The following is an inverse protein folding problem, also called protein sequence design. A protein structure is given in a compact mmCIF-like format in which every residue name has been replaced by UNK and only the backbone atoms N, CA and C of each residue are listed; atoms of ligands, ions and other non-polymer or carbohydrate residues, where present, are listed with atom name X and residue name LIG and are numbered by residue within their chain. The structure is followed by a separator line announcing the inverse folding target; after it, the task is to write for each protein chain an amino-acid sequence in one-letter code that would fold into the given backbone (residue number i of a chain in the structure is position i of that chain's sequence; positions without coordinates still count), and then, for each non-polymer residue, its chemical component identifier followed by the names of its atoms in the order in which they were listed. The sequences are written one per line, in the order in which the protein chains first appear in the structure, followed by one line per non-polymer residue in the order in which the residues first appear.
data_IF_977997814334
#
_entry.id   IF_977997814334
#
_cell.length_a   1.000
_cell.length_b   1.000
_cell.length_c   1.000
_cell.angle_alpha   90.00
_cell.angle_beta   90.00
_cell.angle_gamma   90.00
#
_symmetry.space_group_name_H-M   'P 1'
#
loop_
_entity.id
_entity.type
_entity.pdbx_description
1 polymer ?
#
# COMPACT_ATOMS: atom_id res chain seq x y z
N UNK A 1 88.31 -8.37 -108.40
CA UNK A 1 89.96 -7.59 -108.56
C UNK A 1 89.66 -6.52 -109.52
N UNK A 2 88.19 -6.87 -111.17
CA UNK A 2 88.61 -6.47 -112.04
C UNK A 2 88.41 -5.01 -112.09
N UNK A 3 87.39 -4.67 -111.22
CA UNK A 3 87.20 -2.99 -110.47
C UNK A 3 88.35 -2.48 -110.26
N UNK A 4 89.09 -3.48 -109.14
CA UNK A 4 90.17 -2.48 -108.95
C UNK A 4 91.44 -2.63 -110.01
N UNK A 5 91.56 -3.67 -110.68
CA UNK A 5 92.87 -3.44 -111.99
C UNK A 5 92.04 -1.91 -112.70
N UNK A 6 90.60 -2.19 -113.02
CA UNK A 6 90.13 -0.74 -113.54
C UNK A 6 90.70 0.43 -113.34
N UNK A 7 90.37 0.44 -111.87
CA UNK A 7 90.50 2.11 -111.20
C UNK A 7 91.58 2.14 -111.47
N UNK A 8 92.92 1.79 -111.07
CA UNK A 8 94.32 1.84 -110.76
C UNK A 8 94.66 2.01 -112.55
N UNK A 9 94.09 1.05 -113.45
CA UNK A 9 94.92 1.43 -114.84
C UNK A 9 94.02 2.81 -115.37
N UNK A 10 92.68 3.56 -114.77
CA UNK A 10 92.45 4.21 -115.38
C UNK A 10 92.92 6.17 -114.50
N UNK A 11 93.04 5.51 -112.83
CA UNK A 11 93.80 6.04 -112.45
C UNK A 11 92.96 7.73 -112.16
N UNK A 12 94.09 8.70 -112.30
CA UNK A 12 93.60 9.77 -112.17
C UNK A 12 92.04 9.88 -113.42
N UNK A 13 92.56 9.71 -114.86
CA UNK A 13 91.05 9.70 -115.84
C UNK A 13 90.06 9.08 -115.49
N UNK A 14 89.86 8.13 -114.13
CA UNK A 14 88.57 7.47 -113.75
C UNK A 14 87.72 8.33 -113.56
N UNK A 15 88.24 10.07 -112.82
CA UNK A 15 87.65 11.36 -112.31
C UNK A 15 87.14 11.92 -113.34
N UNK A 16 87.96 11.70 -114.26
CA UNK A 16 87.70 13.02 -115.86
C UNK A 16 86.38 12.60 -116.31
N UNK A 17 85.74 14.24 -116.82
CA UNK A 17 84.15 13.73 -117.63
C UNK A 17 84.49 13.66 -118.92
N UNK A 18 83.54 12.99 -119.50
CA UNK A 18 83.62 12.72 -121.02
C UNK A 18 82.30 14.14 -121.27
N UNK A 19 82.70 14.40 -122.39
CA UNK A 19 82.03 15.48 -123.21
C UNK A 19 82.17 15.10 -124.80
N UNK A 20 81.18 15.72 -125.66
CA UNK A 20 80.63 15.33 -126.97
C UNK A 20 81.67 16.07 -127.81
N UNK A 21 81.83 17.22 -127.66
CA UNK A 21 82.44 18.25 -128.30
C UNK A 21 83.75 19.22 -127.71
N UNK A 22 85.13 19.53 -128.25
CA UNK A 22 86.10 20.52 -127.60
C UNK A 22 85.52 21.87 -127.28
N UNK A 23 84.27 22.49 -127.76
CA UNK A 23 83.67 23.56 -127.27
C UNK A 23 82.92 23.67 -125.99
N UNK A 24 82.36 22.18 -126.15
CA UNK A 24 81.98 22.22 -124.46
C UNK A 24 82.90 22.15 -123.43
N UNK A 25 83.70 21.26 -123.96
CA UNK A 25 85.03 21.08 -123.00
C UNK A 25 85.53 22.40 -122.50
N UNK A 26 85.60 23.48 -123.81
CA UNK A 26 86.67 24.68 -123.48
C UNK A 26 85.66 25.52 -122.33
N UNK A 27 84.16 25.74 -122.50
CA UNK A 27 83.43 26.28 -121.82
C UNK A 27 83.02 25.85 -120.54
N UNK A 28 83.63 24.66 -120.58
CA UNK A 28 83.51 23.89 -118.76
C UNK A 28 84.70 24.48 -118.37
N UNK A 29 85.65 24.61 -118.87
CA UNK A 29 86.80 25.08 -118.19
C UNK A 29 86.70 26.13 -117.85
N UNK A 30 86.74 26.78 -118.84
CA UNK A 30 86.37 28.39 -118.81
C UNK A 30 85.85 28.56 -117.23
N UNK A 31 84.25 28.10 -117.60
CA UNK A 31 83.34 28.01 -116.06
C UNK A 31 84.00 28.14 -114.93
N UNK A 32 84.58 27.15 -114.65
CA UNK A 32 85.40 26.38 -113.59
C UNK A 32 86.45 27.60 -113.22
N UNK A 33 87.18 27.62 -113.78
CA UNK A 33 88.04 28.87 -114.22
C UNK A 33 87.51 30.20 -113.35
N UNK A 34 86.55 30.80 -114.23
CA UNK A 34 85.91 31.82 -113.50
C UNK A 34 84.91 32.18 -112.54
N UNK A 35 84.72 30.92 -111.98
CA UNK A 35 84.15 30.36 -110.89
C UNK A 35 85.16 29.79 -109.63
N UNK A 36 86.21 29.82 -110.03
CA UNK A 36 87.42 28.99 -109.22
C UNK A 36 86.82 28.21 -108.33
N UNK A 37 86.43 27.03 -109.58
CA UNK A 37 85.50 25.34 -108.54
C UNK A 37 86.57 24.38 -108.43
N UNK A 38 87.71 24.51 -108.87
CA UNK A 38 88.60 23.55 -109.24
C UNK A 38 89.24 23.26 -110.28
N UNK A 39 90.06 22.05 -110.38
CA UNK A 39 90.89 21.08 -111.64
C UNK A 39 89.45 20.27 -112.18
N UNK A 40 89.44 20.04 -113.21
CA UNK A 40 88.70 18.58 -113.92
C UNK A 40 89.36 18.09 -114.63
N UNK A 41 89.62 17.43 -115.00
CA UNK A 41 89.92 16.47 -116.92
C UNK A 41 88.96 16.59 -117.22
N UNK A 42 88.74 16.42 -118.89
CA UNK A 42 88.09 15.91 -119.82
C UNK A 42 88.28 15.27 -120.69
N UNK A 43 87.81 14.03 -121.20
CA UNK A 43 87.96 13.55 -122.04
C UNK A 43 86.83 13.73 -123.22
N UNK A 44 87.31 13.87 -124.58
CA UNK A 44 86.84 14.64 -125.81
C UNK A 44 87.18 13.66 -126.90
N UNK A 45 86.34 12.70 -127.02
CA UNK A 45 86.45 11.72 -128.68
C UNK A 45 87.22 12.40 -129.97
N UNK A 46 86.87 13.81 -130.23
CA UNK A 46 86.98 14.41 -131.31
C UNK A 46 87.94 15.39 -131.46
N UNK A 47 89.24 15.21 -130.52
CA UNK A 47 90.44 16.32 -130.32
C UNK A 47 91.63 15.82 -131.26
N UNK A 48 91.33 15.23 -131.92
CA UNK A 48 92.62 14.62 -132.99
C UNK A 48 92.44 13.03 -133.35
N UNK A 49 93.21 12.77 -134.35
CA UNK A 49 93.09 11.59 -135.18
C UNK A 49 93.05 10.40 -133.86
N UNK A 50 92.26 9.90 -133.65
CA UNK A 50 92.11 8.88 -132.60
C UNK A 50 92.84 7.15 -133.43
N UNK A 51 93.77 7.24 -133.24
CA UNK A 51 94.49 5.29 -134.41
C UNK A 51 93.93 4.31 -133.36
N UNK A 52 93.10 4.11 -133.67
CA UNK A 52 91.92 2.81 -133.12
C UNK A 52 93.12 1.42 -133.09
N UNK A 53 93.63 1.62 -134.44
CA UNK A 53 94.36 0.42 -134.65
C UNK A 53 95.72 0.40 -134.20
N UNK A 54 95.95 -0.19 -132.59
CA UNK A 54 96.89 -0.29 -131.84
C UNK A 54 97.61 -1.83 -132.62
N UNK A 55 98.61 -1.94 -132.82
CA UNK A 55 99.20 -3.27 -133.39
C UNK A 55 99.72 -3.55 -131.95
N UNK A 56 98.36 -4.79 -131.42
CA UNK A 56 99.27 -5.61 -130.13
C UNK A 56 100.43 -6.55 -130.26
N UNK A 57 101.40 -6.36 -129.47
CA UNK A 57 102.42 -7.81 -129.14
C UNK A 57 101.10 -9.12 -128.68
N UNK A 58 101.99 -10.42 -129.44
CA UNK A 58 101.37 -11.85 -129.15
C UNK A 58 102.02 -12.24 -127.94
N UNK A 59 101.24 -11.77 -126.74
CA UNK A 59 101.48 -12.01 -125.33
C UNK A 59 100.83 -13.41 -125.09
N UNK A 60 100.95 -14.37 -125.20
CA UNK A 60 100.79 -15.99 -125.06
C UNK A 60 101.28 -16.63 -123.92
N UNK A 61 101.07 -16.02 -122.82
CA UNK A 61 101.45 -16.07 -121.17
C UNK A 61 100.56 -16.81 -120.21
N UNK A 62 100.46 -18.08 -119.58
CA UNK A 62 99.29 -18.09 -118.68
C UNK A 62 99.55 -16.79 -117.40
N UNK A 63 100.10 -16.10 -117.25
CA UNK A 63 100.06 -15.18 -116.16
C UNK A 63 98.88 -13.71 -116.75
N UNK A 64 98.71 -13.69 -118.21
CA UNK A 64 97.92 -13.21 -118.91
C UNK A 64 96.95 -13.64 -119.35
N UNK A 65 95.92 -12.67 -118.32
CA UNK A 65 93.89 -12.78 -118.18
C UNK A 65 93.18 -12.35 -119.73
N UNK A 66 94.18 -11.33 -119.89
CA UNK A 66 93.80 -10.34 -121.17
C UNK A 66 93.95 -8.84 -121.56
N UNK A 67 93.63 -8.21 -122.44
CA UNK A 67 93.67 -6.70 -122.43
C UNK A 67 92.48 -6.46 -121.93
N UNK A 68 92.85 -4.96 -121.37
CA UNK A 68 91.65 -4.51 -120.31
C UNK A 68 90.17 -4.03 -120.39
N UNK A 69 90.43 -3.76 -122.54
CA UNK A 69 89.32 -3.20 -122.69
C UNK A 69 88.65 -4.38 -123.35
N UNK A 70 88.95 -5.24 -123.28
CA UNK A 70 87.80 -6.35 -123.43
C UNK A 70 87.23 -6.32 -122.61
N UNK A 71 87.54 -6.08 -121.02
CA UNK A 71 86.13 -6.36 -119.69
C UNK A 71 85.60 -5.32 -119.43
N UNK A 72 85.49 -4.54 -120.55
CA UNK A 72 84.98 -3.10 -119.69
C UNK A 72 83.81 -3.07 -121.17
N UNK A 73 82.87 -2.78 -120.86
CA UNK A 73 81.51 -2.37 -121.69
C UNK A 73 81.12 -0.84 -121.47
N UNK A 74 80.70 -0.63 -122.39
CA UNK A 74 80.05 1.19 -122.76
C UNK A 74 79.56 1.29 -123.82
N UNK A 75 78.56 2.19 -124.11
CA UNK A 75 78.03 2.57 -125.04
C UNK A 75 79.02 2.59 -126.46
N UNK A 76 78.15 2.73 -127.78
CA UNK A 76 78.95 2.64 -129.21
C UNK A 76 79.88 3.79 -129.43
N UNK A 77 79.26 5.01 -128.97
CA UNK A 77 79.56 5.98 -129.15
C UNK A 77 80.89 6.42 -128.76
N UNK A 78 80.81 5.69 -127.51
CA UNK A 78 82.10 5.96 -126.29
C UNK A 78 83.34 4.78 -126.70
N UNK A 79 83.27 4.01 -127.54
CA UNK A 79 83.84 2.71 -127.61
C UNK A 79 85.03 3.19 -128.23
N UNK A 80 85.61 3.88 -129.35
CA UNK A 80 86.53 4.73 -129.72
C UNK A 80 87.59 4.88 -128.28
N UNK A 81 86.85 6.25 -127.61
CA UNK A 81 87.39 6.98 -126.18
C UNK A 81 87.63 5.68 -125.20
N UNK A 82 87.20 5.01 -125.01
CA UNK A 82 87.53 3.65 -124.44
C UNK A 82 88.49 2.69 -124.74
N UNK A 83 88.47 2.43 -126.28
CA UNK A 83 89.82 1.80 -126.42
C UNK A 83 91.11 2.13 -127.05
N UNK A 84 90.59 3.58 -126.90
CA UNK A 84 92.15 4.61 -126.48
C UNK A 84 92.44 5.06 -125.40
N UNK A 85 91.92 4.70 -124.77
CA UNK A 85 92.18 5.12 -122.64
C UNK A 85 92.85 3.61 -122.50
N UNK A 86 91.99 2.14 -122.91
CA UNK A 86 92.21 1.30 -122.25
C UNK A 86 93.34 -0.15 -123.04
N UNK A 87 93.00 0.06 -124.31
CA UNK A 87 93.89 -1.07 -125.42
C UNK A 87 95.15 -1.06 -125.36
N UNK A 88 95.89 -0.18 -124.71
CA UNK A 88 97.54 -0.66 -124.35
C UNK A 88 97.45 -1.17 -122.79
N UNK A 89 96.71 -1.49 -122.41
CA UNK A 89 96.51 -2.11 -120.92
C UNK A 89 96.32 -3.39 -121.00
N UNK A 90 97.47 -4.05 -120.67
CA UNK A 90 97.04 -5.69 -120.79
C UNK A 90 96.93 -6.27 -118.97
N UNK A 91 96.10 -7.44 -118.79
CA UNK A 91 95.80 -7.38 -117.39
C UNK A 91 96.16 -8.63 -117.14
N UNK A 92 96.98 -8.95 -115.49
CA UNK A 92 97.62 -10.32 -115.19
C UNK A 92 97.40 -10.47 -114.20
N UNK A 93 97.50 -11.95 -113.67
CA UNK A 93 97.01 -12.09 -112.33
C UNK A 93 97.94 -11.70 -111.54
N UNK A 94 97.03 -11.81 -109.65
CA UNK A 94 97.86 -11.24 -109.02
C UNK A 94 99.08 -11.33 -108.20
N UNK A 95 99.03 -13.34 -108.57
CA UNK A 95 100.15 -13.79 -108.18
C UNK A 95 101.53 -13.93 -109.13
N UNK A 96 100.91 -13.48 -110.50
CA UNK A 96 102.16 -13.93 -111.29
C UNK A 96 102.77 -12.59 -111.49
N UNK A 97 104.37 -12.84 -111.62
CA UNK A 97 105.74 -11.90 -111.92
C UNK A 97 105.53 -10.99 -113.06
N UNK A 98 105.04 -9.52 -113.70
CA UNK A 98 104.80 -8.92 -114.73
C UNK A 98 105.97 -9.23 -115.41
N UNK A 99 108.01 -9.43 -115.17
CA UNK A 99 108.63 -9.49 -115.70
C UNK A 99 108.77 -10.25 -116.98
N UNK A 100 108.13 -10.95 -117.24
CA UNK A 100 108.14 -11.61 -118.49
C UNK A 100 107.25 -10.47 -119.46
N UNK A 101 105.90 -10.03 -119.03
CA UNK A 101 105.06 -9.60 -119.78
C UNK A 101 105.51 -8.11 -120.24
N UNK A 102 106.76 -7.52 -119.41
CA UNK A 102 107.09 -5.78 -119.66
C UNK A 102 108.15 -6.35 -120.75
N UNK A 103 109.06 -7.30 -120.75
CA UNK A 103 110.11 -7.59 -121.83
C UNK A 103 109.46 -7.52 -123.08
N UNK A 104 108.17 -7.86 -122.98
CA UNK A 104 107.61 -8.01 -124.77
C UNK A 104 106.60 -7.06 -124.51
N UNK A 105 106.16 -6.03 -123.71
CA UNK A 105 105.55 -4.66 -124.25
C UNK A 105 106.15 -3.62 -124.58
N UNK A 106 105.91 -3.23 -126.03
CA UNK A 106 106.32 -2.35 -126.60
C UNK A 106 105.81 -0.77 -126.06
N UNK A 107 107.32 0.43 -126.37
CA UNK A 107 106.80 1.58 -125.59
C UNK A 107 105.49 1.60 -125.54
N UNK A 108 105.03 2.64 -124.16
CA UNK A 108 103.50 3.30 -124.63
C UNK A 108 101.98 2.49 -123.80
N UNK A 109 102.75 0.80 -123.77
CA UNK A 109 101.98 -0.15 -123.15
C UNK A 109 102.25 -0.34 -122.03
N UNK A 110 100.72 -0.77 -121.20
CA UNK A 110 101.17 -0.87 -119.52
C UNK A 110 100.53 -2.53 -118.90
N UNK A 111 100.72 -2.87 -118.01
CA UNK A 111 100.57 -3.87 -117.38
C UNK A 111 99.75 -3.54 -115.94
N UNK A 112 98.69 -4.33 -116.02
CA UNK A 112 98.17 -3.97 -114.37
C UNK A 112 97.44 -5.49 -113.92
N UNK A 113 97.92 -5.84 -112.44
CA UNK A 113 97.37 -6.75 -112.10
C UNK A 113 96.04 -6.82 -111.44
N UNK A 114 94.57 -8.04 -111.04
CA UNK A 114 93.83 -7.86 -110.68
C UNK A 114 93.94 -7.59 -109.33
N UNK A 115 94.98 -7.23 -108.38
CA UNK A 115 94.97 -6.93 -106.93
C UNK A 115 95.55 -5.20 -106.96
N UNK A 116 95.75 -4.69 -108.08
CA UNK A 116 95.66 -3.11 -108.48
C UNK A 116 97.17 -2.79 -108.62
N UNK A 117 98.11 -3.47 -108.85
CA UNK A 117 99.98 -3.33 -109.27
C UNK A 117 99.86 -2.75 -110.77
N UNK A 118 100.54 -1.52 -111.23
CA UNK A 118 100.34 -1.02 -112.36
C UNK A 118 101.77 -0.85 -112.49
N UNK A 119 102.17 -1.04 -114.20
CA UNK A 119 103.60 -1.30 -114.35
C UNK A 119 103.51 -0.82 -115.88
N UNK A 120 103.91 0.24 -116.00
CA UNK A 120 104.72 1.07 -117.53
C UNK A 120 106.26 1.16 -118.08
N UNK A 121 106.61 1.19 -119.03
CA UNK A 121 107.38 1.04 -119.46
C UNK A 121 108.58 2.16 -118.74
N UNK A 122 107.86 3.30 -117.76
CA UNK A 122 108.99 4.18 -117.05
C UNK A 122 108.06 4.56 -115.99
N UNK A 123 107.01 3.91 -115.45
CA UNK A 123 106.21 4.34 -114.39
C UNK A 123 105.81 2.90 -113.42
N UNK A 124 106.29 2.72 -112.39
CA UNK A 124 105.38 1.34 -111.66
C UNK A 124 104.54 2.33 -110.20
N UNK A 125 103.51 1.70 -110.42
CA UNK A 125 102.54 2.42 -109.25
C UNK A 125 101.89 0.99 -108.45
N UNK A 126 101.49 1.29 -107.07
CA UNK A 126 101.33 -0.07 -106.54
C UNK A 126 101.60 -0.04 -104.82
N UNK A 127 100.75 -0.43 -103.92
CA UNK A 127 100.36 -0.46 -102.41
C UNK A 127 99.53 -0.39 -101.93
N UNK A 128 99.03 0.01 -100.81
CA UNK A 128 97.89 0.10 -99.99
C UNK A 128 97.33 1.46 -100.46
N UNK A 129 95.96 1.41 -100.80
CA UNK A 129 95.32 3.04 -100.94
C UNK A 129 94.35 3.00 -99.79
N UNK A 130 94.36 3.49 -98.64
CA UNK A 130 93.36 3.99 -97.59
C UNK A 130 91.94 4.48 -98.34
N UNK A 131 92.17 4.11 -99.63
CA UNK A 131 91.35 5.44 -100.42
C UNK A 131 89.49 4.46 -100.64
N UNK A 132 88.59 4.23 -100.30
CA UNK A 132 87.41 3.56 -100.62
C UNK A 132 86.83 3.65 -102.14
N UNK A 133 86.96 2.81 -102.60
CA UNK A 133 86.72 2.35 -104.04
C UNK A 133 85.54 3.50 -104.71
N UNK A 134 85.51 3.63 -105.71
CA UNK A 134 84.68 5.22 -106.44
C UNK A 134 83.54 4.30 -106.85
N UNK A 135 83.56 3.01 -107.44
CA UNK A 135 82.80 1.93 -107.34
C UNK A 135 81.75 1.43 -106.60
N UNK A 136 82.46 1.11 -105.07
CA UNK A 136 81.47 0.58 -104.00
C UNK A 136 81.02 1.52 -103.48
N UNK A 137 81.17 3.05 -103.56
CA UNK A 137 80.61 4.05 -103.24
C UNK A 137 78.70 3.89 -102.97
N UNK A 138 78.27 3.55 -104.38
CA UNK A 138 76.97 3.33 -104.62
C UNK A 138 76.20 2.30 -103.74
N UNK A 139 77.01 1.32 -103.42
CA UNK A 139 76.54 -0.01 -102.80
C UNK A 139 76.36 0.33 -101.78
N UNK A 140 77.49 0.97 -100.65
CA UNK A 140 77.66 1.50 -99.61
C UNK A 140 76.22 2.34 -99.49
N UNK A 141 75.98 2.91 -99.95
CA UNK A 141 74.81 3.63 -99.73
C UNK A 141 73.19 3.34 -99.73
N UNK A 142 73.58 2.19 -100.77
CA UNK A 142 72.19 1.70 -100.72
C UNK A 142 71.95 0.60 -99.67
N UNK A 143 73.30 0.13 -99.00
CA UNK A 143 72.95 -0.90 -97.28
C UNK A 143 72.91 0.56 -96.69
N UNK A 144 73.56 1.59 -96.84
CA UNK A 144 73.09 2.72 -95.16
C UNK A 144 71.48 3.45 -95.63
N UNK A 145 70.64 3.23 -96.93
CA UNK A 145 69.55 3.71 -96.89
C UNK A 145 68.54 2.58 -96.47
N UNK A 146 68.79 1.25 -96.90
CA UNK A 146 68.25 0.10 -95.83
C UNK A 146 68.54 -0.20 -94.45
N UNK A 147 69.11 0.55 -93.79
CA UNK A 147 69.52 0.99 -92.86
C UNK A 147 68.61 1.75 -92.28
N UNK A 148 68.61 2.93 -92.36
CA UNK A 148 67.94 4.27 -92.65
C UNK A 148 65.62 3.69 -92.25
N UNK A 149 65.67 3.06 -93.44
CA UNK A 149 64.57 2.21 -93.76
C UNK A 149 64.03 1.38 -92.65
N UNK A 150 65.12 0.42 -91.91
CA UNK A 150 65.12 -0.33 -91.11
C UNK A 150 64.61 0.33 -89.75
N UNK A 151 65.34 1.62 -89.37
CA UNK A 151 65.72 2.25 -88.29
C UNK A 151 63.70 2.98 -88.47
N UNK A 152 63.40 3.85 -89.45
CA UNK A 152 62.39 4.39 -89.41
C UNK A 152 61.13 3.71 -89.34
N UNK A 153 60.87 2.57 -89.58
CA UNK A 153 60.29 1.31 -88.77
C UNK A 153 59.74 1.06 -87.64
N UNK A 154 61.27 1.01 -87.15
CA UNK A 154 61.41 0.69 -85.69
C UNK A 154 60.94 1.62 -84.69
N UNK A 155 61.37 2.33 -85.27
CA UNK A 155 60.87 4.29 -84.29
C UNK A 155 59.43 4.13 -84.70
N UNK A 156 58.35 3.47 -85.56
CA UNK A 156 57.32 3.88 -86.16
C UNK A 156 56.42 3.26 -85.15
N UNK A 157 57.36 1.64 -85.07
CA UNK A 157 56.37 0.35 -83.78
C UNK A 157 56.90 1.43 -82.64
N UNK A 158 57.63 1.65 -82.09
CA UNK A 158 57.83 2.36 -80.81
C UNK A 158 56.91 3.12 -80.42
N UNK A 159 56.58 4.03 -81.10
CA UNK A 159 55.66 5.53 -81.32
C UNK A 159 54.37 5.12 -80.76
N UNK A 160 54.16 3.55 -82.00
CA UNK A 160 52.53 3.06 -81.94
C UNK A 160 52.67 2.19 -80.61
N UNK A 161 54.01 1.62 -79.87
CA UNK A 161 53.40 0.91 -78.60
C UNK A 161 53.73 1.80 -77.61
N UNK A 162 54.47 3.06 -77.74
CA UNK A 162 54.21 4.13 -76.55
C UNK A 162 52.73 5.05 -76.55
N UNK A 163 52.42 4.75 -77.66
CA UNK A 163 50.87 5.52 -77.62
C UNK A 163 49.82 4.80 -77.05
N UNK A 164 49.88 3.43 -77.49
CA UNK A 164 49.15 2.29 -76.59
C UNK A 164 49.00 2.04 -75.26
N UNK A 165 50.86 2.06 -74.69
CA UNK A 165 51.02 2.03 -73.15
C UNK A 165 50.48 3.11 -72.70
N UNK A 166 50.44 4.51 -72.85
CA UNK A 166 50.14 5.55 -72.69
C UNK A 166 48.57 5.97 -72.60
N UNK A 167 48.00 5.13 -73.44
CA UNK A 167 46.31 5.29 -73.37
C UNK A 167 45.93 4.01 -72.05
N UNK A 168 46.44 3.15 -72.49
CA UNK A 168 46.26 1.95 -71.39
C UNK A 168 46.56 2.96 -69.37
N UNK A 169 47.78 3.52 -69.72
CA UNK A 169 48.14 4.00 -67.84
C UNK A 169 46.81 4.99 -67.88
N UNK A 170 46.21 6.14 -68.55
CA UNK A 170 45.53 7.00 -68.74
C UNK A 170 44.22 5.89 -68.29
N UNK A 171 43.86 5.04 -68.73
CA UNK A 171 42.50 4.07 -68.88
C UNK A 171 42.47 3.56 -66.92
N UNK A 172 43.80 2.80 -66.97
CA UNK A 172 43.88 2.79 -65.55
C UNK A 172 43.84 3.38 -64.34
N UNK A 173 44.29 4.92 -64.78
CA UNK A 173 44.56 6.16 -63.90
C UNK A 173 42.59 6.61 -63.62
N UNK A 174 41.73 5.96 -64.64
CA UNK A 174 40.91 6.66 -64.47
C UNK A 174 39.77 5.37 -63.89
N UNK A 175 40.23 4.29 -63.83
CA UNK A 175 39.50 3.19 -63.17
C UNK A 175 39.73 3.36 -62.22
N UNK A 176 41.12 3.45 -61.34
CA UNK A 176 41.89 3.96 -59.78
C UNK A 176 41.22 4.70 -59.36
N UNK A 177 40.57 6.26 -59.72
CA UNK A 177 40.28 6.98 -59.31
C UNK A 177 38.24 6.90 -58.84
N UNK A 178 37.98 6.18 -60.20
CA UNK A 178 36.69 5.74 -60.20
C UNK A 178 36.53 4.71 -58.92
N UNK A 179 37.30 3.74 -58.36
CA UNK A 179 37.69 2.65 -57.16
C UNK A 179 37.90 3.75 -56.23
N UNK A 180 38.54 4.38 -56.24
CA UNK A 180 38.72 5.58 -54.71
C UNK A 180 37.39 5.94 -54.04
N UNK A 181 37.11 6.95 -55.08
CA UNK A 181 35.03 7.36 -54.69
C UNK A 181 34.08 6.27 -54.52
N UNK A 182 34.84 5.07 -54.92
CA UNK A 182 33.89 3.81 -54.42
C UNK A 182 33.65 3.40 -53.19
N UNK A 183 35.09 3.58 -53.09
CA UNK A 183 35.77 2.92 -51.68
C UNK A 183 35.47 4.22 -50.31
N UNK A 184 35.48 5.78 -50.69
CA UNK A 184 35.01 6.43 -50.09
C UNK A 184 33.74 6.10 -49.51
N UNK A 185 32.84 6.17 -50.41
CA UNK A 185 31.11 6.22 -50.67
C UNK A 185 30.52 4.93 -50.16
N UNK A 186 31.74 3.47 -49.72
CA UNK A 186 31.82 2.35 -48.84
C UNK A 186 31.81 2.75 -47.53
N UNK A 187 32.61 3.48 -47.51
CA UNK A 187 33.49 3.56 -45.99
C UNK A 187 32.44 4.46 -44.98
N UNK A 188 31.89 5.33 -45.67
CA UNK A 188 30.41 6.37 -45.53
C UNK A 188 29.74 5.43 -45.05
N UNK A 189 29.01 4.57 -46.14
CA UNK A 189 28.08 3.47 -45.82
C UNK A 189 28.12 2.62 -44.41
N UNK A 190 29.43 2.46 -44.78
CA UNK A 190 30.17 1.68 -43.14
C UNK A 190 29.80 2.10 -42.02
N UNK A 191 30.25 3.28 -41.60
CA UNK A 191 29.89 4.55 -40.49
C UNK A 191 29.48 4.64 -40.16
N UNK A 192 27.80 4.90 -41.09
CA UNK A 192 26.26 5.25 -40.90
C UNK A 192 25.61 4.11 -40.76
N UNK A 193 25.98 2.80 -41.32
CA UNK A 193 25.19 1.80 -40.89
C UNK A 193 26.18 1.12 -39.26
N UNK A 194 27.34 1.35 -38.92
CA UNK A 194 27.80 1.33 -37.23
C UNK A 194 26.89 2.00 -36.53
N UNK A 195 26.97 3.30 -36.97
CA UNK A 195 26.02 4.25 -35.87
C UNK A 195 24.55 4.26 -36.30
N UNK A 196 24.10 3.33 -36.85
CA UNK A 196 22.78 2.97 -36.76
C UNK A 196 22.55 1.46 -35.83
N UNK A 197 23.68 0.88 -35.85
CA UNK A 197 24.05 0.12 -35.40
C UNK A 197 23.74 -0.10 -33.49
N UNK A 198 24.72 1.08 -33.43
CA UNK A 198 24.78 1.70 -32.24
C UNK A 198 23.95 2.07 -31.55
N UNK A 199 23.06 3.26 -32.28
CA UNK A 199 21.67 3.34 -31.99
C UNK A 199 20.15 2.19 -31.42
N UNK A 200 20.95 1.52 -32.55
CA UNK A 200 20.05 0.22 -31.89
C UNK A 200 19.94 -0.65 -30.79
N UNK A 201 21.43 -0.87 -30.77
CA UNK A 201 21.85 -1.51 -29.37
C UNK A 201 22.23 -0.98 -28.34
N UNK A 202 21.62 0.47 -28.55
CA UNK A 202 21.36 1.73 -27.20
C UNK A 202 19.83 0.90 -26.66
N UNK A 203 18.65 1.81 -27.98
CA UNK A 203 17.41 1.28 -27.58
C UNK A 203 17.38 -0.24 -27.24
N UNK A 204 17.78 -1.10 -27.62
CA UNK A 204 17.88 -2.46 -26.86
C UNK A 204 18.11 -2.53 -25.40
N UNK A 205 19.54 -2.25 -25.14
CA UNK A 205 19.51 -1.81 -23.39
C UNK A 205 18.81 -1.01 -23.12
N UNK A 206 18.15 -0.24 -23.24
CA UNK A 206 17.34 0.69 -22.67
C UNK A 206 15.43 -0.20 -22.96
N UNK A 207 15.15 -0.57 -23.37
CA UNK A 207 14.00 -1.51 -23.51
C UNK A 207 14.04 -3.30 -22.41
N UNK A 208 15.42 -3.67 -22.49
CA UNK A 208 15.94 -4.44 -21.77
C UNK A 208 16.00 -4.38 -20.45
N UNK A 209 16.38 -3.27 -20.13
CA UNK A 209 15.85 -2.35 -18.69
C UNK A 209 14.78 -1.65 -17.94
N UNK A 210 13.81 -1.22 -19.21
CA UNK A 210 12.41 -1.43 -19.21
C UNK A 210 11.34 -2.27 -18.29
N UNK A 211 11.62 -3.88 -19.20
CA UNK A 211 10.95 -4.67 -19.27
C UNK A 211 11.61 -5.24 -18.28
N UNK A 212 12.71 -5.10 -17.21
CA UNK A 212 13.04 -5.87 -16.05
C UNK A 212 12.69 -4.82 -15.09
N UNK A 213 12.14 -3.50 -15.15
CA UNK A 213 11.93 -2.73 -14.26
C UNK A 213 10.41 -3.24 -14.35
N UNK A 214 9.65 -3.30 -15.06
CA UNK A 214 8.15 -3.60 -15.45
C UNK A 214 7.96 -5.30 -15.04
N UNK A 215 9.04 -5.83 -15.01
CA UNK A 215 8.94 -7.41 -14.51
C UNK A 215 8.72 -7.53 -12.50
N UNK A 216 10.09 -6.33 -12.06
CA UNK A 216 9.61 -6.13 -10.67
C UNK A 216 8.82 -5.81 -10.29
N UNK A 217 8.23 -4.87 -10.88
CA UNK A 217 6.95 -4.24 -10.77
C UNK A 217 5.53 -5.02 -10.58
N UNK A 218 5.42 -5.94 -11.32
CA UNK A 218 4.50 -7.00 -11.87
C UNK A 218 4.55 -7.97 -10.32
N UNK A 219 5.69 -8.66 -10.34
CA UNK A 219 6.30 -9.30 -9.22
C UNK A 219 5.39 -8.33 -7.90
N UNK A 220 6.12 -7.43 -7.53
CA UNK A 220 5.56 -6.80 -6.65
C UNK A 220 3.98 -6.53 -6.50
N UNK A 221 3.58 -6.43 -7.34
CA UNK A 221 2.04 -5.53 -7.27
C UNK A 221 1.50 -7.34 -6.94
N UNK A 222 2.13 -8.24 -7.48
CA UNK A 222 0.91 -10.05 -7.48
C UNK A 222 1.37 -10.14 -6.12
N UNK A 223 2.20 -9.91 -5.20
CA UNK A 223 2.81 -10.29 -4.14
C UNK A 223 1.89 -9.31 -3.32
N UNK A 224 1.66 -8.08 -3.29
CA UNK A 224 0.78 -7.04 -2.84
C UNK A 224 -0.77 -7.77 -2.96
N UNK A 225 -1.15 -8.40 -4.49
CA UNK A 225 -2.20 -8.51 -4.57
C UNK A 225 -3.08 -10.14 -3.90
N UNK A 226 -1.52 -10.93 -3.46
CA UNK A 226 -2.00 -12.10 -2.50
C UNK A 226 -2.18 -11.76 -1.18
N UNK A 227 -1.29 -10.50 -0.60
CA UNK A 227 -1.39 -10.05 1.01
C UNK A 227 -2.77 -9.69 1.01
N UNK A 228 -3.34 -8.68 0.23
CA UNK A 228 -4.51 -8.28 -0.10
C UNK A 228 -5.80 -9.48 0.27
N UNK A 229 -5.55 -10.32 -0.89
CA UNK A 229 -6.43 -11.84 -0.70
C UNK A 229 -6.41 -12.36 0.59
N UNK A 230 -5.49 -12.74 0.91
CA UNK A 230 -5.35 -13.13 2.30
C UNK A 230 -5.91 -12.47 3.52
N UNK A 231 -5.84 -11.01 3.57
CA UNK A 231 -6.35 -10.20 4.73
C UNK A 231 -7.96 -9.99 4.09
N UNK A 232 -8.31 -10.39 3.04
CA UNK A 232 -9.89 -10.24 2.39
C UNK A 232 -10.29 -11.80 3.32
N UNK A 233 -9.76 -12.78 3.02
CA UNK A 233 -10.33 -13.51 3.43
C UNK A 233 -10.13 -13.91 5.06
N UNK A 234 -9.20 -13.71 5.55
CA UNK A 234 -8.91 -13.36 7.31
C UNK A 234 -10.38 -12.70 8.23
N UNK A 235 -10.75 -11.70 6.83
CA UNK A 235 -11.71 -10.19 7.45
C UNK A 235 -12.38 -11.19 7.47
N UNK A 236 -13.42 -12.01 6.67
CA UNK A 236 -14.52 -12.56 5.73
C UNK A 236 -14.71 -13.44 7.10
N UNK A 237 -14.14 -14.47 7.70
CA UNK A 237 -14.05 -15.50 8.90
C UNK A 237 -14.14 -14.30 9.54
N UNK A 238 -13.80 -14.05 10.32
CA UNK A 238 -13.72 -12.97 11.66
C UNK A 238 -15.14 -12.10 11.92
N UNK A 239 -15.85 -11.71 10.73
CA UNK A 239 -16.87 -11.31 9.71
C UNK A 239 -17.73 -12.85 10.32
N UNK A 240 -17.94 -13.25 10.05
CA UNK A 240 -18.71 -14.58 10.30
C UNK A 240 -18.77 -14.91 11.80
N UNK A 241 -17.74 -15.14 12.76
CA UNK A 241 -17.73 -15.28 14.22
C UNK A 241 -18.48 -14.28 14.60
N UNK A 242 -17.95 -13.05 14.71
CA UNK A 242 -18.35 -11.91 14.69
C UNK A 242 -20.03 -11.50 14.61
N UNK A 243 -20.50 -12.81 13.39
CA UNK A 243 -22.10 -12.12 12.97
C UNK A 243 -22.84 -13.77 14.20
N UNK A 244 -22.08 -14.08 14.06
CA UNK A 244 -22.65 -15.87 14.67
C UNK A 244 -22.43 -15.47 16.60
N UNK A 245 -21.89 -14.93 17.10
CA UNK A 245 -21.29 -14.28 17.92
C UNK A 245 -22.86 -13.38 18.42
N UNK A 246 -23.12 -12.10 17.82
CA UNK A 246 -23.90 -11.44 17.05
C UNK A 246 -25.45 -12.23 17.81
N UNK A 247 -25.51 -12.76 16.72
CA UNK A 247 -26.81 -13.61 16.77
C UNK A 247 -27.18 -14.66 18.25
N UNK A 248 -26.22 -15.41 18.85
CA UNK A 248 -25.83 -15.77 19.99
C UNK A 248 -26.17 -14.98 21.13
N UNK A 249 -25.63 -13.60 21.07
CA UNK A 249 -26.22 -12.84 22.33
C UNK A 249 -27.36 -11.76 21.97
N UNK A 250 -28.28 -11.69 20.49
CA UNK A 250 -29.10 -11.42 20.47
C UNK A 250 -30.38 -12.56 20.78
N UNK A 251 -30.39 -13.72 20.44
CA UNK A 251 -30.84 -15.19 21.47
C UNK A 251 -30.72 -14.95 23.14
N UNK A 252 -29.31 -14.78 23.44
CA UNK A 252 -29.42 -14.96 25.43
C UNK A 252 -30.33 -13.54 25.75
N UNK A 253 -30.38 -12.45 25.15
CA UNK A 253 -31.07 -11.09 25.39
C UNK A 253 -32.00 -11.10 25.81
N UNK A 254 -32.81 -11.93 24.19
CA UNK A 254 -34.33 -12.16 24.24
C UNK A 254 -34.52 -12.98 25.03
N UNK A 255 -33.91 -14.63 25.79
CA UNK A 255 -34.01 -15.16 26.84
C UNK A 255 -33.67 -14.36 27.95
N UNK A 256 -33.37 -13.46 28.28
CA UNK A 256 -33.13 -12.72 29.26
C UNK A 256 -34.11 -11.92 29.71
N UNK A 257 -34.81 -11.36 28.59
CA UNK A 257 -35.96 -10.30 28.10
C UNK A 257 -37.14 -11.02 28.99
N UNK A 258 -37.23 -12.25 28.38
CA UNK A 258 -38.18 -13.19 28.65
C UNK A 258 -38.18 -13.84 30.04
N UNK A 259 -37.46 -13.88 30.70
CA UNK A 259 -36.90 -14.12 31.88
C UNK A 259 -37.15 -13.01 32.95
N UNK A 260 -36.77 -11.90 32.65
CA UNK A 260 -37.35 -10.82 33.45
C UNK A 260 -38.53 -10.35 33.38
N UNK A 261 -39.18 -10.42 32.01
CA UNK A 261 -41.48 -10.14 32.39
C UNK A 261 -41.38 -11.41 33.21
N UNK A 262 -41.45 -12.82 33.27
CA UNK A 262 -41.66 -13.42 34.45
C UNK A 262 -41.20 -13.45 35.52
N UNK A 263 -39.89 -12.56 36.04
CA UNK A 263 -39.60 -12.27 37.01
C UNK A 263 -40.76 -11.29 37.87
N UNK A 264 -41.21 -10.21 36.83
CA UNK A 264 -41.58 -9.18 37.15
C UNK A 264 -42.78 -9.57 37.51
N UNK A 265 -43.64 -10.01 36.89
CA UNK A 265 -45.03 -10.64 37.11
C UNK A 265 -45.22 -11.32 38.40
N UNK A 266 -44.07 -12.02 38.47
CA UNK A 266 -43.96 -13.25 39.88
C UNK A 266 -43.89 -12.39 41.22
N UNK A 267 -42.78 -11.40 40.81
CA UNK A 267 -43.03 -9.94 42.16
C UNK A 267 -44.20 -9.11 41.84
N UNK A 268 -44.72 -8.74 41.03
CA UNK A 268 -46.22 -8.48 41.49
C UNK A 268 -46.93 -9.03 41.72
N UNK A 269 -47.41 -10.50 41.37
CA UNK A 269 -47.97 -11.48 41.78
C UNK A 269 -47.51 -11.16 43.57
N UNK A 270 -46.41 -11.86 43.95
CA UNK A 270 -45.94 -11.42 45.71
C UNK A 270 -45.99 -10.13 46.19
N UNK A 271 -45.74 -9.38 45.79
CA UNK A 271 -46.27 -8.26 46.66
C UNK A 271 -47.91 -8.01 46.61
N UNK A 272 -48.81 -8.61 45.62
CA UNK A 272 -50.56 -8.42 45.80
C UNK A 272 -50.51 -9.06 46.86
N UNK A 273 -49.95 -10.28 46.65
CA UNK A 273 -49.96 -11.49 47.72
C UNK A 273 -49.92 -10.72 49.67
N UNK A 274 -48.36 -10.10 49.44
CA UNK A 274 -48.02 -9.82 50.77
C UNK A 274 -48.99 -8.27 50.83
N UNK A 275 -49.67 -7.42 49.84
CA UNK A 275 -50.68 -6.52 50.31
C UNK A 275 -51.40 -7.54 51.10
N UNK A 276 -52.37 -8.26 50.53
CA UNK A 276 -53.71 -9.52 50.58
C UNK A 276 -53.31 -9.49 52.26
N UNK A 277 -52.02 -10.51 52.93
CA UNK A 277 -52.04 -10.62 53.86
C UNK A 277 -51.72 -9.52 54.92
N UNK A 278 -51.08 -8.96 54.64
CA UNK A 278 -51.12 -7.52 55.21
C UNK A 278 -52.69 -7.10 55.58
N UNK A 279 -53.25 -6.68 54.89
CA UNK A 279 -54.69 -6.56 55.05
C UNK A 279 -55.37 -7.19 55.78
N UNK A 280 -55.06 -8.50 55.72
CA UNK A 280 -55.49 -9.74 56.27
C UNK A 280 -54.80 -9.75 58.14
N UNK A 281 -54.09 -9.17 58.00
CA UNK A 281 -53.17 -9.50 59.44
C UNK A 281 -54.13 -7.97 60.03
N UNK A 282 -53.81 -6.59 59.47
CA UNK A 282 -54.91 -5.60 60.25
C UNK A 282 -56.04 -6.15 60.71
N UNK A 283 -57.23 -6.79 59.82
CA UNK A 283 -58.60 -7.47 60.23
C UNK A 283 -58.09 -8.32 61.30
N UNK A 284 -57.61 -9.69 61.54
CA UNK A 284 -57.09 -10.34 62.49
C UNK A 284 -56.45 -9.60 63.79
N UNK A 285 -56.10 -8.32 63.84
CA UNK A 285 -55.95 -7.60 64.67
C UNK A 285 -56.60 -6.82 65.41
N UNK A 286 -57.14 -5.96 64.57
CA UNK A 286 -58.58 -5.13 64.69
C UNK A 286 -59.59 -6.48 65.25
N UNK A 287 -60.18 -7.60 64.95
CA UNK A 287 -60.50 -8.81 65.56
C UNK A 287 -60.12 -8.89 67.19
N UNK A 288 -59.04 -9.45 67.50
CA UNK A 288 -58.19 -9.23 68.57
C UNK A 288 -58.43 -8.44 70.10
N UNK A 289 -58.38 -7.01 68.81
CA UNK A 289 -58.65 -5.61 69.82
C UNK A 289 -60.23 -5.90 69.84
N UNK A 290 -60.99 -5.62 69.43
CA UNK A 290 -62.20 -5.61 69.46
C UNK A 290 -62.84 -6.86 70.91
N UNK A 291 -62.36 -8.26 70.54
CA UNK A 291 -62.83 -9.34 71.37
C UNK A 291 -62.04 -9.10 72.99
N UNK A 292 -60.40 -8.12 73.05
CA UNK A 292 -59.72 -7.47 74.11
C UNK A 292 -60.85 -7.00 74.89
N UNK A 293 -61.35 -5.42 74.15
CA UNK A 293 -62.44 -5.14 74.88
C UNK A 293 -63.45 -5.34 75.33
N UNK A 294 -64.09 -6.30 74.89
CA UNK A 294 -65.79 -6.60 75.06
C UNK A 294 -64.77 -7.78 76.13
N UNK A 295 -63.72 -8.58 76.55
CA UNK A 295 -62.67 -9.50 77.49
C UNK A 295 -62.76 -8.42 78.81
N UNK A 296 -62.28 -6.88 78.45
CA UNK A 296 -62.61 -6.10 79.55
C UNK A 296 -64.01 -6.00 80.04
N UNK A 297 -64.73 -5.23 78.85
CA UNK A 297 -66.51 -4.83 79.53
C UNK A 297 -66.90 -5.83 80.35
N UNK A 298 -66.58 -6.99 79.94
CA UNK A 298 -67.21 -8.29 80.85
C UNK A 298 -66.43 -8.41 82.09
N UNK A 299 -65.28 -8.41 81.99
CA UNK A 299 -64.67 -8.34 83.31
C UNK A 299 -64.81 -7.39 84.11
N UNK A 300 -65.17 -6.23 84.23
CA UNK A 300 -65.51 -4.29 84.69
C UNK A 300 -67.29 -4.98 85.33
N UNK A 301 -68.13 -5.04 84.14
CA UNK A 301 -69.13 -6.13 84.92
C UNK A 301 -69.35 -6.86 85.54
N UNK A 302 -68.05 -7.90 85.53
CA UNK A 302 -68.28 -9.11 86.92
C UNK A 302 -68.07 -8.55 88.05
N UNK A 303 -66.99 -7.60 88.17
CA UNK A 303 -66.27 -7.10 89.47
C UNK A 303 -67.47 -6.22 89.94
N UNK A 304 -68.52 -5.40 89.20
CA UNK A 304 -69.36 -4.66 89.73
C UNK A 304 -70.64 -5.33 90.23
N UNK A 305 -70.82 -6.05 89.56
CA UNK A 305 -71.95 -7.53 90.17
C UNK A 305 -71.40 -8.22 91.50
N UNK A 306 -69.89 -8.85 91.59
CA UNK A 306 -69.16 -9.30 92.99
C UNK A 306 -69.38 -8.30 93.64
N UNK A 307 -69.36 -6.74 93.76
CA UNK A 307 -69.47 -5.91 94.51
C UNK A 307 -70.79 -5.83 95.04
N UNK A 308 -71.69 -5.57 93.88
CA UNK A 308 -73.31 -5.77 94.75
C UNK A 308 -73.64 -6.84 95.68
N UNK A 309 -73.04 -8.19 95.18
CA UNK A 309 -73.03 -9.35 95.24
C UNK A 309 -73.07 -9.05 97.28
N UNK A 310 -71.20 -8.72 97.05
CA UNK A 310 -70.90 -8.63 98.61
C UNK A 310 -72.02 -7.34 99.77
N UNK A 311 -72.27 -6.76 99.19
CA UNK A 311 -73.10 -5.35 99.95
C UNK A 311 -74.08 -5.85 99.59
N UNK A 312 -74.86 -7.05 99.26
CA UNK A 312 -76.52 -7.36 99.86
C UNK A 312 -76.00 -8.56 100.74
N UNK A 313 -74.72 -9.23 100.54
CA UNK A 313 -74.84 -10.32 101.82
C UNK A 313 -74.20 -9.22 103.04
N UNK A 314 -73.85 -7.95 103.33
CA UNK A 314 -73.44 -7.42 104.52
C UNK A 314 -74.77 -7.09 104.46
N UNK A 315 -75.89 -6.51 104.12
CA UNK A 315 -77.26 -6.13 104.19
C UNK A 315 -77.74 -7.41 104.93
N UNK A 316 -77.74 -8.24 104.32
CA UNK A 316 -78.65 -9.69 104.89
C UNK A 316 -77.79 -10.02 106.41
N UNK A 317 -76.97 -9.75 106.33
CA UNK A 317 -76.11 -10.55 107.88
C UNK A 317 -76.71 -9.28 108.98
N UNK A 318 -76.75 -7.93 108.83
CA UNK A 318 -77.35 -7.13 109.40
C UNK A 318 -78.56 -7.21 110.37
N UNK A 319 -79.54 -7.46 108.88
CA UNK A 319 -81.04 -7.63 108.82
C UNK A 319 -80.93 -9.02 110.34
N UNK A 320 -80.34 -9.81 109.57
CA UNK A 320 -80.39 -11.44 110.19
C UNK A 320 -79.82 -10.88 112.34
N UNK A 321 -78.70 -10.09 112.09
CA UNK A 321 -78.49 -9.48 113.64
C UNK A 321 -79.68 -8.64 114.20
N UNK A 322 -80.08 -7.92 113.32
CA UNK A 322 -81.28 -7.01 114.01
C UNK A 322 -82.73 -8.43 114.52
N UNK A 323 -82.99 -9.02 113.56
CA UNK A 323 -84.12 -10.31 113.74
C UNK A 323 -83.59 -10.72 115.06
N UNK A 324 -82.19 -11.24 115.39
CA UNK A 324 -81.93 -11.83 116.98
C UNK A 324 -81.93 -11.28 118.07
N UNK A 325 -82.03 -10.06 117.61
CA UNK A 325 -81.64 -8.85 119.00
C UNK A 325 -83.31 -8.02 119.30
N UNK A 326 -84.14 -8.47 118.27
CA UNK A 326 -85.61 -8.24 118.49
C UNK A 326 -86.34 -9.30 118.95
N UNK A 327 -85.80 -10.52 118.58
CA UNK A 327 -86.49 -11.78 119.60
C UNK A 327 -85.96 -11.76 120.75
N UNK A 328 -84.69 -11.86 121.04
CA UNK A 328 -84.61 -11.27 122.50
C UNK A 328 -85.23 -10.44 123.72
N UNK A 329 -85.27 -9.27 122.90
CA UNK A 329 -86.19 -8.17 123.11
C UNK A 329 -87.97 -8.71 123.69
N UNK A 330 -88.06 -9.27 122.81
CA UNK A 330 -89.77 -9.68 122.55
C UNK A 330 -89.47 -11.13 124.06
N UNK A 331 -88.83 -11.76 124.44
CA UNK A 331 -88.60 -12.95 125.26
C UNK A 331 -88.36 -12.00 126.76
N UNK A 332 -87.21 -10.83 126.63
CA UNK A 332 -87.45 -10.20 128.11
C UNK A 332 -88.69 -9.69 128.59
N UNK A 333 -89.53 -8.75 126.98
CA UNK A 333 -91.21 -8.68 127.77
C UNK A 333 -91.82 -9.44 127.98
N UNK A 334 -92.31 -10.87 127.48
CA UNK A 334 -93.17 -11.72 127.88
C UNK A 334 -92.69 -12.13 129.42
N UNK A 335 -91.82 -12.04 129.76
CA UNK A 335 -91.15 -12.08 130.85
C UNK A 335 -91.82 -11.55 131.78
N UNK A 336 -90.96 -10.28 131.44
CA UNK A 336 -91.92 -9.39 132.49
C UNK A 336 -93.33 -8.89 132.46
N UNK A 337 -93.83 -9.26 131.44
CA UNK A 337 -95.61 -9.76 131.47
C UNK A 337 -95.80 -10.64 132.41
N UNK A 338 -95.70 -11.85 132.61
CA UNK A 338 -96.01 -12.86 133.23
C UNK A 338 -95.67 -12.48 134.65
N UNK A 339 -94.13 -11.96 135.05
CA UNK A 339 -94.58 -11.12 136.35
C UNK A 339 -95.63 -10.21 137.10
N UNK A 340 -96.16 -9.27 136.36
CA UNK A 340 -96.80 -8.19 135.97
C UNK A 340 -98.41 -9.19 136.57
N UNK A 341 -98.70 -9.78 135.78
CA UNK A 341 -99.79 -10.70 135.69
C UNK A 341 -99.59 -11.41 137.33
N UNK A 342 -98.87 -12.08 137.50
CA UNK A 342 -98.52 -12.74 139.13
C UNK A 342 -98.88 -11.78 140.61
N UNK A 343 -98.55 -10.49 139.75
CA UNK A 343 -98.29 -9.35 140.94
C UNK A 343 -99.61 -9.16 141.49
N UNK A 344 -100.45 -8.78 139.84
CA UNK A 344 -101.96 -8.11 139.54
C UNK A 344 -103.20 -9.14 140.58
N UNK A 345 -103.06 -10.74 140.61
CA UNK A 345 -103.63 -11.64 140.90
C UNK A 345 -103.67 -11.73 142.45
N UNK A 346 -102.05 -11.58 143.12
CA UNK A 346 -102.23 -11.20 144.31
C UNK A 346 -102.97 -9.58 145.20
N UNK A 347 -102.87 -9.04 144.35
CA UNK A 347 -103.25 -7.66 145.35
C UNK A 347 -104.86 -7.84 144.87
N UNK A 348 -105.38 -8.83 143.98
CA UNK A 348 -106.82 -8.87 143.66
C UNK A 348 -107.47 -9.79 145.00
N UNK A 349 -106.89 -10.82 145.52
CA UNK A 349 -106.94 -11.59 146.86
C UNK A 349 -106.97 -10.79 147.70
N UNK A 350 -105.86 -10.08 147.91
CA UNK A 350 -105.96 -9.20 149.09
C UNK A 350 -106.58 -7.96 149.33
N UNK A 351 -107.67 -7.60 148.32
CA UNK A 351 -108.59 -6.86 148.51
C UNK A 351 -110.39 -7.38 148.38
N UNK A 352 -110.28 -8.60 148.18
CA UNK A 352 -111.48 -9.18 148.47
C UNK A 352 -111.50 -9.93 150.05
N UNK A 353 -110.52 -9.98 150.63
CA UNK A 353 -110.36 -10.62 151.98
C UNK A 353 -110.40 -8.96 152.31
N UNK A 354 -110.55 -7.85 152.23
CA UNK A 354 -110.55 -6.57 153.48
C UNK A 354 -111.73 -6.15 153.29
N UNK A 355 -112.32 -6.76 151.80
CA UNK A 355 -113.89 -6.12 151.73
C UNK A 355 -114.57 -6.86 152.86
N UNK A 356 -114.18 -8.37 153.00
CA UNK A 356 -115.45 -9.37 153.58
C UNK A 356 -114.59 -8.77 154.94
N UNK A 357 -113.81 -8.45 155.24
CA UNK A 357 -113.43 -7.89 156.75
C UNK A 357 -114.15 -6.61 156.97
N UNK A 358 -114.43 -5.50 155.77
CA UNK A 358 -114.75 -4.44 156.45
C UNK A 358 -116.36 -4.61 156.57
N UNK A 359 -116.95 -5.73 156.04
CA UNK A 359 -118.50 -5.98 156.13
C UNK A 359 -118.51 -6.56 157.28
N UNK A 360 -118.13 -7.46 157.58
CA UNK A 360 -118.21 -8.04 159.47
C UNK A 360 -117.88 -6.94 160.21
N UNK A 361 -117.24 -6.26 159.71
CA UNK A 361 -116.92 -5.25 161.15
C UNK A 361 -117.94 -4.26 161.18
N UNK A 362 -118.63 -3.61 160.25
CA UNK A 362 -119.98 -2.85 159.84
C UNK A 362 -121.26 -3.41 160.50
N UNK A 363 -121.18 -4.13 160.29
CA UNK A 363 -122.51 -5.72 160.72
C UNK A 363 -122.14 -5.36 163.19
N UNK A 364 -121.07 -5.35 163.04
CA UNK A 364 -120.85 -5.23 164.44
C UNK A 364 -121.28 -3.73 165.21
N UNK A 365 -120.80 -2.79 164.56
CA UNK A 365 -121.00 -1.48 164.30
C UNK A 365 -122.31 -0.89 164.65
N UNK A 366 -123.15 -1.68 163.30
CA UNK A 366 -124.61 -1.46 163.58
C UNK A 366 -125.65 -2.03 164.91
N UNK A 367 -125.27 -3.06 165.08
CA UNK A 367 -125.55 -4.10 166.35
C UNK A 367 -125.63 -3.15 167.42
N UNK A 368 -123.92 -2.82 168.03
CA UNK A 368 -123.53 -2.17 168.83
C UNK A 368 -124.38 -0.30 168.61
N UNK A 369 -124.57 0.39 168.27
CA UNK A 369 -125.30 1.58 167.61
C UNK A 369 -127.05 1.05 168.17
N UNK A 370 -127.54 0.42 167.49
CA UNK A 370 -128.88 -0.08 167.67
C UNK A 370 -129.00 -0.41 169.44
N UNK A 371 -128.35 -1.04 169.83
CA UNK A 371 -127.78 -1.27 171.57
C UNK A 371 -127.94 -0.02 172.40
N UNK A 372 -127.15 0.62 171.59
CA UNK A 372 -126.68 2.36 172.29
C UNK A 372 -128.43 3.18 172.26
N UNK A 373 -129.03 2.98 171.31
CA UNK A 373 -130.73 4.08 171.10
C UNK A 373 -130.85 2.78 171.66
N UNK A 374 -131.64 1.49 172.13
CA UNK A 374 -132.39 0.78 173.35
C UNK A 374 -131.94 1.73 174.69
N UNK A 375 -130.60 1.83 174.83
CA UNK A 375 -130.45 2.35 176.10
C UNK A 375 -130.31 3.82 176.20
N UNK A 376 -130.54 4.62 175.20
CA UNK A 376 -130.92 6.01 175.12
C UNK A 376 -132.58 6.49 175.70
N UNK A 377 -132.92 5.16 175.13
CA UNK A 377 -134.76 5.74 175.05
C UNK A 377 -135.20 5.00 176.68
N UNK A 378 -134.43 4.42 177.45
CA UNK A 378 -134.59 3.86 178.72
C UNK A 378 -134.01 5.11 179.72
N UNK A 379 -132.91 5.63 179.15
CA UNK A 379 -132.55 6.95 180.15
C UNK A 379 -133.60 8.08 179.88
N UNK A 380 -134.20 8.17 178.90
CA UNK A 380 -134.95 9.19 178.27
C UNK A 380 -136.30 8.99 179.50
N UNK A 381 -136.98 7.77 179.42
CA UNK A 381 -138.55 7.31 179.90
C UNK A 381 -138.13 7.18 181.80
N UNK A 382 -136.80 7.25 182.22
CA UNK A 382 -136.64 7.02 183.88
C UNK A 382 -136.39 8.66 184.07
N UNK A 383 -135.51 9.69 183.38
CA UNK A 383 -135.59 11.23 183.58
C UNK A 383 -136.87 11.55 183.73
N UNK A 384 -138.13 11.12 182.89
CA UNK A 384 -139.47 11.53 182.91
C UNK A 384 -140.03 11.24 184.03
N UNK A 385 -139.85 10.07 184.81
CA UNK A 385 -140.33 9.49 185.90
C UNK A 385 -139.62 10.23 186.70
N UNK A 386 -138.35 10.57 186.86
CA UNK A 386 -137.54 11.23 188.21
C UNK A 386 -138.34 12.69 187.91
N UNK A 387 -138.48 13.16 186.87
CA UNK A 387 -139.37 14.53 186.47
C UNK A 387 -140.88 14.58 187.54
N UNK A 388 -141.63 13.97 187.35
CA UNK A 388 -142.87 13.19 187.48
C UNK A 388 -142.79 13.13 189.22
N UNK A 389 -141.89 12.68 189.93
CA UNK A 389 -141.69 12.38 191.43
C UNK A 389 -140.86 13.53 191.77
N UNK A 390 -140.27 14.54 191.23
CA UNK A 390 -139.79 15.86 191.90
C UNK A 390 -141.28 16.72 192.05
N UNK A 391 -141.86 16.67 190.86
CA UNK A 391 -142.81 17.60 191.02
C UNK A 391 -143.99 17.21 191.91
N UNK A 392 -143.92 15.87 192.26
CA UNK A 392 -144.89 15.38 193.22
C UNK A 392 -144.13 16.09 194.98
N UNK A 393 -143.01 15.96 194.77
CA UNK A 393 -142.10 16.10 196.20
C UNK A 393 -142.38 17.91 196.56
N UNK A 394 -142.22 18.82 195.71
CA UNK A 394 -143.05 20.10 195.24
C UNK A 394 -144.12 20.30 195.83
N UNK A 395 -145.15 19.68 195.75
CA UNK A 395 -146.32 19.44 196.14
C UNK A 395 -146.48 19.30 197.50
N UNK A 396 -145.90 18.16 198.45
CA UNK A 396 -145.57 18.09 199.75
C UNK A 396 -145.25 18.61 200.58
N UNK A 397 -143.71 19.78 199.63
CA UNK A 397 -143.05 20.54 200.45
C UNK A 397 -143.95 21.72 200.83
N UNK A 398 -145.11 22.00 199.65
CA UNK A 398 -146.30 23.47 199.89
C UNK A 398 -147.02 22.97 201.24
N UNK A 399 -147.38 21.73 201.11
CA UNK A 399 -148.66 21.22 202.05
C UNK A 399 -147.48 21.40 203.44
N UNK A 400 -146.14 20.73 203.70
CA UNK A 400 -145.83 21.28 204.60
C UNK A 400 -145.56 22.62 205.13
N UNK A 401 -145.04 23.57 204.39
CA UNK A 401 -145.23 24.53 204.64
C UNK A 401 -146.68 25.12 205.05
N UNK A 402 -147.71 24.75 204.47
CA UNK A 402 -149.54 25.34 205.02
C UNK A 402 -149.56 24.23 206.06
N UNK A 403 -148.72 23.75 206.51
CA UNK A 403 -148.98 23.05 208.12
C UNK A 403 -147.96 23.60 209.40
N UNK A 404 -146.77 24.21 208.79
CA UNK A 404 -145.86 25.05 209.80
C UNK A 404 -146.22 26.48 210.11
N UNK A 405 -146.82 27.46 209.06
CA UNK A 405 -147.37 28.46 209.68
C UNK A 405 -148.99 28.37 210.39
N UNK A 406 -149.60 27.29 209.87
CA UNK A 406 -150.71 26.84 210.59
C UNK A 406 -150.71 26.30 212.03
N UNK A 407 -149.59 26.23 212.29
CA UNK A 407 -148.82 25.84 214.33
C UNK A 407 -147.88 27.41 214.26
N UNK A 408 -148.31 27.84 214.14
CA UNK A 408 -147.62 29.35 214.12
C UNK A 408 -148.74 30.64 214.78
N UNK A 409 -150.17 30.53 213.96
CA UNK A 409 -151.28 30.85 214.56
C UNK A 409 -151.65 30.79 216.09
N UNK A 410 -151.22 30.04 216.99
CA UNK A 410 -151.67 29.29 218.28
C UNK A 410 -151.15 29.25 219.53
N UNK A 411 -149.21 29.16 219.75
CA UNK A 411 -148.89 28.40 220.95
C UNK A 411 -147.10 29.35 221.76
N UNK A 412 -146.63 30.75 220.78
CA UNK A 412 -145.37 31.04 220.95
C UNK A 412 -144.47 30.38 221.56
N UNK A 413 -144.08 29.43 220.51
CA UNK A 413 -142.88 29.10 220.91
C UNK A 413 -141.87 28.62 219.51
N UNK A 414 -141.03 29.29 219.63
CA UNK A 414 -139.60 29.26 218.71
C UNK A 414 -138.83 27.78 218.74
N UNK A 415 -138.66 27.25 216.96
CA UNK A 415 -137.41 26.49 217.13
C UNK A 415 -137.85 26.13 215.79
N UNK A 416 -136.34 26.25 215.02
CA UNK A 416 -136.05 25.21 213.59
C UNK A 416 -136.39 24.85 213.06
#
# INVERSE_FOLDING_TARGET
GMETALETALGDISRWLVCYDRSTAEAVIGYLRSENRGRIGILVPQTGAITTAVKRPELDFPEVVGWLDQFVTTDEKLTPLMQAVLARTVVFREDASPDRILEHLPYGFAAVSTDGRYFSSFALKGGSDDRFPIFRRKEKVEEEQRQIEKLDARINELKTRKNARTSEIASLRAESANLATKLEELDEQLESGRAQISEVEYELRSAEREVARLEREKQTLTEKRERIRSRQYSLQLGHSELSQQKESMVSTMDQSGDTLSTLEQQAAEAQNNVSRLQVAVIEARNKVEQVEHQLRHISELREDIHRTLTIKKTEIEQAQEQITTTAETIEQLEQQLKESFARREECSKNTESLRQRQAELQAVVNEKEQQLKTARKTQDTLNEELHQLQMRIAAFDSEIHALVEKFREEYDVDIT
#
